data_IF_491461588783
#
_entry.id   IF_491461588783
#
_cell.length_a   1.000
_cell.length_b   1.000
_cell.length_c   1.000
_cell.angle_alpha   90.00
_cell.angle_beta   90.00
_cell.angle_gamma   90.00
#
_symmetry.space_group_name_H-M   'P 1'
#
loop_
_entity.id
_entity.type
_entity.pdbx_description
1 polymer ?
#
# COMPACT_ATOMS: atom_id res chain seq x y z
N UNK A 1 20.18 48.02 -12.12
CA UNK A 1 20.49 47.02 -10.76
C UNK A 1 19.25 47.62 -9.93
N UNK A 2 18.38 46.99 -8.62
CA UNK A 2 18.87 45.20 -8.42
C UNK A 2 17.40 44.23 -8.58
N UNK A 3 17.40 43.31 -9.23
CA UNK A 3 16.21 42.32 -8.74
C UNK A 3 15.90 41.64 -7.43
N UNK A 4 14.81 41.80 -7.09
CA UNK A 4 14.68 41.18 -5.66
C UNK A 4 13.10 40.92 -5.76
N UNK A 5 12.89 39.34 -5.99
CA UNK A 5 11.87 38.62 -6.25
C UNK A 5 12.49 37.47 -5.00
N UNK A 6 11.74 38.41 -3.79
CA UNK A 6 11.94 37.35 -2.77
C UNK A 6 11.06 36.50 -3.62
N UNK A 7 11.81 35.13 -3.38
CA UNK A 7 10.92 33.36 -3.42
C UNK A 7 9.97 33.52 -2.39
N UNK A 8 8.89 33.90 -2.46
CA UNK A 8 7.70 32.94 -1.35
C UNK A 8 7.86 31.63 -1.14
N UNK A 9 7.89 31.16 0.10
CA UNK A 9 7.73 30.31 0.65
C UNK A 9 6.80 29.24 -0.44
N UNK A 10 7.25 27.84 -1.24
CA UNK A 10 6.48 27.90 -2.08
C UNK A 10 5.67 26.51 -1.34
N UNK A 11 4.10 26.87 -1.32
CA UNK A 11 3.01 26.19 -0.60
C UNK A 11 3.05 24.87 -0.68
N UNK A 12 3.53 24.44 -1.86
CA UNK A 12 3.12 23.37 -2.16
C UNK A 12 4.02 22.49 -1.90
N UNK A 13 4.54 22.54 -0.32
CA UNK A 13 4.71 21.04 0.55
C UNK A 13 3.85 20.10 1.03
N UNK A 14 3.28 20.03 -0.89
CA UNK A 14 2.45 18.96 -0.58
C UNK A 14 2.45 17.95 0.90
N UNK A 15 1.59 18.34 1.74
CA UNK A 15 1.50 17.08 3.01
C UNK A 15 1.11 16.21 2.04
N UNK A 16 1.99 15.65 2.41
CA UNK A 16 1.63 13.94 1.82
C UNK A 16 1.27 13.36 3.38
N UNK A 17 -0.15 13.75 2.90
CA UNK A 17 -0.92 12.76 3.87
C UNK A 17 -0.81 11.55 4.17
N UNK A 18 -0.26 11.36 5.74
CA UNK A 18 -0.30 9.40 5.84
C UNK A 18 -1.91 8.87 4.68
N UNK A 19 -1.10 7.62 4.32
CA UNK A 19 -1.73 6.92 3.32
C UNK A 19 -3.10 6.44 4.87
N UNK A 20 -4.26 6.99 3.27
CA UNK A 20 -5.39 6.09 4.16
C UNK A 20 -5.87 4.60 4.12
N UNK A 21 -6.82 3.76 5.02
CA UNK A 21 -7.24 2.65 5.22
C UNK A 21 -7.36 2.49 3.63
N UNK A 22 -8.05 3.23 3.04
CA UNK A 22 -8.67 3.31 1.92
C UNK A 22 -7.92 3.43 0.61
N UNK A 23 -6.60 3.71 0.83
CA UNK A 23 -5.50 4.34 0.01
C UNK A 23 -4.65 2.66 -0.26
N UNK A 24 -4.62 2.24 1.15
CA UNK A 24 -4.13 0.80 0.81
C UNK A 24 -4.41 -0.25 0.57
N UNK A 25 -6.25 -0.25 0.85
CA UNK A 25 -6.58 -1.36 -0.07
C UNK A 25 -6.72 -1.26 -1.53
N UNK A 26 -6.43 0.45 -1.90
CA UNK A 26 -6.90 0.30 -3.50
C UNK A 26 -5.61 0.07 -4.02
N UNK A 27 -4.36 0.31 -3.28
CA UNK A 27 -2.82 -0.48 -3.69
C UNK A 27 -2.88 -1.60 -4.10
N UNK A 28 -3.13 -2.16 -2.57
CA UNK A 28 -3.19 -3.66 -2.79
C UNK A 28 -3.94 -4.62 -4.00
N UNK A 29 -5.45 -3.91 -4.36
CA UNK A 29 -6.17 -4.12 -5.24
C UNK A 29 -5.60 -4.02 -6.80
N UNK A 30 -4.47 -2.78 -6.96
CA UNK A 30 -4.05 -2.36 -8.31
C UNK A 30 -2.87 -3.46 -8.21
N UNK A 31 -1.99 -3.58 -7.64
CA UNK A 31 -0.81 -4.37 -7.39
C UNK A 31 -1.60 -6.25 -8.08
N UNK A 32 -2.08 -6.49 -6.83
CA UNK A 32 -3.09 -7.49 -6.90
C UNK A 32 -3.61 -7.78 -8.84
N UNK A 33 -4.30 -6.69 -9.35
CA UNK A 33 -4.86 -7.31 -10.85
C UNK A 33 -3.59 -6.88 -11.77
N UNK A 34 -2.73 -5.99 -11.28
CA UNK A 34 -1.73 -5.84 -12.33
C UNK A 34 -0.84 -6.99 -12.42
N UNK A 35 -0.79 -8.09 -11.49
CA UNK A 35 0.15 -8.93 -11.77
C UNK A 35 -0.52 -10.04 -12.25
N UNK A 36 -2.09 -10.33 -11.87
CA UNK A 36 -2.94 -11.02 -12.53
C UNK A 36 -3.00 -11.25 -13.74
N UNK A 37 -2.80 -9.76 -13.74
CA UNK A 37 -3.44 -9.13 -15.69
C UNK A 37 -2.19 -9.64 -16.29
N UNK A 38 -0.89 -9.73 -15.60
CA UNK A 38 0.67 -10.37 -16.47
C UNK A 38 0.58 -11.50 -16.37
N UNK A 39 0.33 -12.51 -15.49
CA UNK A 39 0.22 -14.17 -15.33
C UNK A 39 -1.10 -14.30 -16.93
N UNK A 40 -2.22 -13.29 -16.99
CA UNK A 40 -2.61 -14.00 -18.59
C UNK A 40 -2.49 -13.05 -19.57
N UNK A 41 -2.25 -13.81 -20.63
CA UNK A 41 -1.39 -13.78 -21.56
C UNK A 41 -1.92 -12.49 -22.53
N UNK A 42 -3.42 -12.43 -22.38
CA UNK A 42 -4.13 -11.92 -23.45
C UNK A 42 -4.73 -10.27 -22.21
N UNK A 43 -4.03 -9.87 -21.33
CA UNK A 43 -4.20 -9.09 -20.43
C UNK A 43 -2.78 -8.36 -19.71
N UNK A 44 -1.77 -8.50 -20.37
CA UNK A 44 -0.33 -8.15 -20.03
C UNK A 44 0.17 -7.48 -20.36
N UNK A 45 -0.58 -6.65 -21.26
CA UNK A 45 -0.45 -4.86 -21.76
C UNK A 45 -1.22 -3.75 -21.22
N UNK A 46 -1.93 -4.12 -20.34
CA UNK A 46 -2.69 -3.66 -19.40
C UNK A 46 -1.83 -2.52 -18.61
N UNK A 47 -0.75 -3.41 -17.66
CA UNK A 47 -0.11 -2.37 -16.54
C UNK A 47 1.24 -2.97 -16.84
N UNK A 48 1.65 -1.80 -16.72
CA UNK A 48 3.46 -1.28 -16.83
C UNK A 48 3.98 -1.94 -16.05
N UNK A 49 5.10 -2.98 -16.12
CA UNK A 49 5.52 -3.57 -14.84
C UNK A 49 6.53 -2.15 -13.60
N UNK A 50 7.16 -1.38 -14.53
CA UNK A 50 7.61 -0.35 -14.07
C UNK A 50 6.55 0.32 -12.99
N UNK A 51 5.51 0.84 -13.45
CA UNK A 51 4.23 1.32 -12.52
C UNK A 51 4.10 0.50 -11.17
N UNK A 52 3.82 -1.12 -11.61
CA UNK A 52 3.43 -1.97 -10.35
C UNK A 52 4.55 -2.00 -9.77
N UNK A 53 5.90 -1.95 -9.89
CA UNK A 53 7.08 -2.10 -9.22
C UNK A 53 6.86 -0.74 -7.81
N UNK A 54 6.47 0.49 -8.60
CA UNK A 54 6.28 1.85 -8.30
C UNK A 54 5.55 1.68 -7.25
N UNK A 55 4.38 1.05 -7.47
CA UNK A 55 2.76 0.94 -6.82
C UNK A 55 3.36 0.10 -5.21
N UNK A 56 4.11 -1.20 -5.71
CA UNK A 56 4.62 -2.21 -4.65
C UNK A 56 5.40 -1.47 -3.40
N UNK A 57 6.17 -0.55 -4.06
CA UNK A 57 7.57 0.52 -2.99
C UNK A 57 6.57 1.39 -2.30
N UNK A 58 5.39 1.70 -3.03
CA UNK A 58 4.24 2.66 -2.27
C UNK A 58 3.60 1.96 -1.19
N UNK A 59 3.40 1.00 -1.29
CA UNK A 59 2.66 0.03 -0.66
C UNK A 59 3.60 -0.34 0.46
N UNK A 60 4.48 -0.76 0.63
CA UNK A 60 5.59 -1.25 1.51
C UNK A 60 5.69 0.20 2.48
N UNK A 61 6.03 1.31 1.63
CA UNK A 61 5.98 2.30 2.60
C UNK A 61 4.58 3.14 3.00
N UNK A 62 3.51 2.35 2.75
CA UNK A 62 2.24 2.96 3.13
C UNK A 62 2.10 2.14 4.68
N UNK A 63 2.34 0.65 4.22
CA UNK A 63 2.12 -0.84 5.27
C UNK A 63 2.67 0.08 6.74
N UNK A 64 3.83 -0.14 6.38
CA UNK A 64 4.83 0.64 7.14
C UNK A 64 4.50 1.54 8.30
N UNK A 65 4.23 2.56 7.74
CA UNK A 65 3.43 3.70 8.47
C UNK A 65 2.27 3.12 8.70
N UNK A 66 1.15 2.91 8.47
CA UNK A 66 0.12 2.61 8.84
C UNK A 66 0.05 1.72 10.02
N UNK A 67 1.04 0.87 10.16
CA UNK A 67 0.52 -0.01 11.18
C UNK A 67 1.54 0.63 12.25
N UNK A 68 2.36 1.73 12.10
CA UNK A 68 2.92 2.95 13.41
C UNK A 68 1.91 4.01 13.75
N UNK A 69 1.19 3.87 13.16
CA UNK A 69 -0.29 5.22 13.02
C UNK A 69 -1.23 5.08 13.33
N UNK A 70 -2.01 3.47 13.51
CA UNK A 70 -3.30 3.09 13.64
C UNK A 70 -3.66 2.06 14.46
N UNK A 71 -3.40 2.46 15.69
CA UNK A 71 -3.72 0.77 17.19
C UNK A 71 -4.57 0.47 17.11
N UNK A 72 -5.98 1.72 16.74
CA UNK A 72 -7.39 1.19 16.87
C UNK A 72 -7.91 0.75 15.33
N UNK A 73 -7.72 0.15 14.46
CA UNK A 73 -8.43 0.05 13.52
C UNK A 73 -9.90 -0.92 13.99
N UNK A 74 -10.95 -0.73 13.13
CA UNK A 74 -12.00 -1.42 13.36
C UNK A 74 -12.07 -2.88 12.78
N UNK A 75 -12.01 -4.13 13.45
CA UNK A 75 -11.82 -5.48 13.23
C UNK A 75 -12.25 -6.05 11.75
N UNK A 76 -13.56 -5.36 11.17
CA UNK A 76 -13.66 -5.37 9.77
C UNK A 76 -12.32 -5.37 8.97
N UNK A 77 -12.36 -3.75 9.05
CA UNK A 77 -11.40 -3.28 8.23
C UNK A 77 -10.19 -4.12 8.01
N UNK A 78 -9.71 -4.26 9.31
CA UNK A 78 -8.24 -5.42 9.74
C UNK A 78 -8.60 -6.79 9.07
N UNK A 79 -9.74 -7.26 8.74
CA UNK A 79 -9.73 -8.71 8.28
C UNK A 79 -9.80 -8.48 6.39
N UNK A 80 -10.15 -7.09 6.26
CA UNK A 80 -10.18 -6.60 4.75
C UNK A 80 -8.88 -6.69 3.96
N UNK A 81 -8.36 -5.89 4.96
CA UNK A 81 -6.48 -5.36 4.47
C UNK A 81 -5.77 -6.82 4.63
N UNK A 82 -6.10 -7.46 5.39
CA UNK A 82 -5.44 -9.17 5.47
C UNK A 82 -5.91 -9.86 3.98
N UNK A 83 -6.88 -10.04 4.08
CA UNK A 83 -7.47 -11.21 2.51
C UNK A 83 -6.52 -9.87 1.52
N UNK A 84 -6.40 -9.22 1.41
CA UNK A 84 -6.01 -8.29 0.72
C UNK A 84 -4.35 -8.58 0.06
N UNK A 85 -3.87 -8.13 1.33
CA UNK A 85 -2.45 -8.51 1.33
C UNK A 85 -1.79 -9.69 1.67
N UNK A 86 -2.82 -10.87 1.84
CA UNK A 86 -2.36 -12.57 1.23
C UNK A 86 -2.47 -12.23 -0.03
N UNK A 87 -3.59 -11.99 -0.72
CA UNK A 87 -3.33 -12.16 -2.22
C UNK A 87 -2.40 -11.45 -3.46
N UNK A 88 -1.90 -10.20 -2.64
CA UNK A 88 -0.55 -9.83 -3.39
C UNK A 88 0.48 -10.27 -2.85
N UNK A 89 0.76 -10.92 -1.33
CA UNK A 89 1.72 -11.57 -0.74
C UNK A 89 1.70 -12.82 -1.64
N UNK A 90 1.47 -13.79 -2.88
CA UNK A 90 0.69 -15.19 -3.47
C UNK A 90 1.63 -14.42 -4.65
N UNK A 91 1.21 -13.14 -5.66
CA UNK A 91 1.63 -12.64 -6.83
C UNK A 91 3.11 -11.73 -6.86
N UNK A 92 3.06 -10.94 -5.80
CA UNK A 92 4.32 -9.94 -5.77
C UNK A 92 5.68 -11.16 -6.47
N UNK A 93 6.15 -10.97 -6.85
CA UNK A 93 7.28 -11.03 -7.74
C UNK A 93 8.67 -10.31 -6.90
N UNK A 94 8.24 -9.18 -6.04
CA UNK A 94 8.91 -8.63 -5.43
C UNK A 94 9.12 -8.89 -3.72
N UNK A 95 10.11 -9.71 -3.28
CA UNK A 95 10.27 -9.86 -2.11
C UNK A 95 9.99 -9.60 -1.07
N UNK A 96 10.74 -7.96 -0.96
CA UNK A 96 10.00 -7.25 -0.08
C UNK A 96 8.64 -6.71 0.33
N UNK A 97 7.97 -6.78 -0.84
CA UNK A 97 6.49 -6.55 -0.63
C UNK A 97 5.85 -7.82 0.16
N UNK A 98 6.38 -9.04 -0.11
CA UNK A 98 5.97 -10.53 0.44
C UNK A 98 6.22 -10.24 2.10
N UNK A 99 7.63 -10.19 2.30
CA UNK A 99 8.11 -9.91 3.37
C UNK A 99 7.55 -8.87 4.50
N UNK A 100 6.87 -7.55 3.99
CA UNK A 100 6.34 -6.51 4.31
C UNK A 100 4.83 -6.95 4.47
N UNK A 101 4.03 -6.92 3.47
CA UNK A 101 3.05 -7.78 3.43
C UNK A 101 2.54 -9.12 4.70
N UNK A 102 3.31 -10.21 4.95
CA UNK A 102 3.37 -11.05 5.82
C UNK A 102 3.32 -10.40 7.60
N UNK A 103 4.34 -9.58 7.67
CA UNK A 103 4.98 -9.27 9.11
C UNK A 103 3.43 -7.91 9.28
N UNK A 104 2.62 -7.71 8.74
CA UNK A 104 1.16 -6.49 8.69
C UNK A 104 0.58 -8.13 8.70
N UNK A 105 0.30 -8.73 8.04
CA UNK A 105 -0.49 -9.50 8.38
C UNK A 105 -0.61 -10.60 9.84
N UNK A 106 1.12 -11.03 10.10
CA UNK A 106 1.26 -10.90 11.42
C UNK A 106 0.91 -10.53 12.64
N UNK A 107 1.10 -9.24 12.48
CA UNK A 107 0.21 -8.19 13.27
C UNK A 107 -0.81 -8.22 13.22
N UNK A 108 -2.15 -8.05 12.29
CA UNK A 108 -3.26 -8.06 12.15
C UNK A 108 -4.69 -9.68 13.00
N UNK A 109 -3.33 -10.58 12.60
CA UNK A 109 -4.04 -12.01 13.07
C UNK A 109 -4.48 -11.99 14.68
N UNK A 110 -3.76 -11.89 15.43
CA UNK A 110 -3.73 -11.97 16.86
C UNK A 110 -4.99 -10.78 17.30
N UNK A 111 -5.08 -9.91 16.45
CA UNK A 111 -6.26 -8.62 16.93
C UNK A 111 -7.58 -9.02 16.29
N UNK A 112 -7.51 -9.45 15.05
CA UNK A 112 -8.47 -9.83 14.41
C UNK A 112 -9.09 -11.18 15.20
N UNK A 113 -8.34 -11.87 15.96
CA UNK A 113 -8.71 -13.41 16.88
C UNK A 113 -9.13 -12.84 17.86
N UNK A 114 -8.81 -11.57 18.31
CA UNK A 114 -9.36 -11.48 20.22
C UNK A 114 -10.45 -10.50 19.82
N UNK A 115 -11.10 -9.70 18.60
CA UNK A 115 -12.09 -9.27 18.70
C UNK A 115 -13.70 -9.95 18.43
N UNK A 116 -12.92 -11.23 18.11
CA UNK A 116 -14.42 -12.23 18.07
C UNK A 116 -14.54 -12.75 19.32
N UNK A 117 -14.20 -12.52 20.34
CA UNK A 117 -14.58 -13.08 21.72
C UNK A 117 -15.40 -12.27 22.31
#
# INVERSE_FOLDING_TARGET
>A
MAHNQEGAPNPNREHQEAPSFNDIIRLCQYIYEGWMARSDSNKRLLYDEHDLRVKEKKLVDSLAEFASTHPDIPTKDMAVLKDHLEKVAELADNEMVVTRAKQVITWLEPRIADAKK
#
